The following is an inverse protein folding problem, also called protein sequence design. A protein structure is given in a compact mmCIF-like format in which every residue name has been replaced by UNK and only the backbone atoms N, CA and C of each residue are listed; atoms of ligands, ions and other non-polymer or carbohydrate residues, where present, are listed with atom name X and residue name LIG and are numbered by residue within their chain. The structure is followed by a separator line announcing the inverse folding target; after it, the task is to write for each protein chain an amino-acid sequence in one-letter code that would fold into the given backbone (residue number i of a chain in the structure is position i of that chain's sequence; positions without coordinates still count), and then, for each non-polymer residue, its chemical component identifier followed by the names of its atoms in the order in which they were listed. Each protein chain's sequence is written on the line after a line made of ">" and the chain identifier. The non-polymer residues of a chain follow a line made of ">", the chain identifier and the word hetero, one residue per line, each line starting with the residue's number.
data_IF_351892805074
#
_entry.id   IF_351892805074
#
_cell.length_a   1.000
_cell.length_b   1.000
_cell.length_c   1.000
_cell.angle_alpha   90.00
_cell.angle_beta   90.00
_cell.angle_gamma   90.00
#
_symmetry.space_group_name_H-M   'P 1'
#
loop_
_entity.id
_entity.type
_entity.pdbx_description
1 polymer ?
#
# COMPACT_ATOMS: atom_id res chain seq x y z
N UNK A 1 -15.69 3.03 37.34
CA UNK A 1 -15.77 1.47 36.90
C UNK A 1 -16.32 1.79 35.49
N UNK A 2 -15.78 2.47 34.77
CA UNK A 2 -16.16 2.69 32.55
C UNK A 2 -15.31 1.62 32.25
N UNK A 3 -15.37 0.41 31.84
CA UNK A 3 -14.47 -0.48 30.97
C UNK A 3 -14.33 0.33 29.56
N UNK A 4 -13.30 0.73 29.25
CA UNK A 4 -13.02 1.07 27.54
C UNK A 4 -12.74 0.25 27.32
N UNK A 5 -13.85 -0.48 26.10
CA UNK A 5 -13.67 -1.59 25.62
C UNK A 5 -13.03 -1.25 24.65
N UNK A 6 -11.75 -1.15 24.67
CA UNK A 6 -10.02 -1.07 23.30
C UNK A 6 -11.17 -1.90 22.39
N UNK A 7 -12.14 -1.33 21.41
CA UNK A 7 -12.17 -1.48 20.21
C UNK A 7 -11.04 -1.39 19.40
N UNK A 8 -10.83 -2.09 18.56
CA UNK A 8 -9.40 -1.84 17.68
C UNK A 8 -9.69 -0.29 16.86
N UNK A 9 -10.86 0.11 16.75
CA UNK A 9 -11.50 1.23 15.99
C UNK A 9 -10.23 2.75 16.77
N UNK A 10 -9.89 2.51 18.30
CA UNK A 10 -9.46 3.42 18.58
C UNK A 10 -7.77 3.32 18.60
N UNK A 11 -7.30 2.74 17.88
CA UNK A 11 -5.91 2.81 17.62
C UNK A 11 -6.02 4.06 16.05
N UNK A 12 -6.44 4.61 15.57
CA UNK A 12 -6.58 5.72 14.90
C UNK A 12 -7.95 6.20 15.16
N UNK A 13 -7.93 7.49 15.59
CA UNK A 13 -9.38 7.92 15.83
C UNK A 13 -8.67 9.20 14.21
N UNK A 14 -9.92 8.80 13.72
CA UNK A 14 -9.88 10.10 12.70
C UNK A 14 -9.56 11.06 13.21
N UNK A 15 -8.66 11.94 12.80
CA UNK A 15 -7.69 13.19 13.20
C UNK A 15 -7.73 13.23 14.61
N UNK A 16 -6.78 12.25 15.43
CA UNK A 16 -6.14 12.78 16.32
C UNK A 16 -5.35 14.54 15.91
N UNK A 17 -5.46 14.99 16.73
CA UNK A 17 -4.59 16.74 17.29
C UNK A 17 -3.53 16.41 16.80
N UNK A 18 -2.37 17.03 16.13
CA UNK A 18 -1.01 16.91 15.75
C UNK A 18 -0.39 16.50 17.75
N UNK A 19 -1.20 17.71 18.73
CA UNK A 19 -0.76 17.35 19.60
C UNK A 19 -0.67 15.83 20.79
N UNK A 20 -1.34 14.85 19.52
CA UNK A 20 -1.65 13.95 20.77
C UNK A 20 -0.78 12.67 19.73
N UNK A 21 0.12 13.09 18.39
CA UNK A 21 0.33 12.15 17.75
C UNK A 21 1.32 10.91 18.45
N UNK A 22 2.16 11.59 19.38
CA UNK A 22 2.80 10.23 20.26
C UNK A 22 2.17 9.50 21.30
N UNK A 23 0.84 9.50 21.67
CA UNK A 23 0.14 8.44 22.26
C UNK A 23 -0.41 8.13 21.13
N UNK A 24 -0.57 8.34 19.93
CA UNK A 24 -1.73 7.30 18.61
C UNK A 24 -0.39 6.83 17.76
N UNK A 25 -0.06 7.18 16.74
CA UNK A 25 0.46 6.61 15.60
C UNK A 25 2.30 5.92 15.40
N UNK A 26 2.13 7.07 16.77
CA UNK A 26 3.95 6.92 16.65
C UNK A 26 4.08 5.82 17.60
N UNK A 27 3.39 5.51 18.94
CA UNK A 27 3.68 3.98 19.74
C UNK A 27 4.04 2.75 18.75
N UNK A 28 3.65 2.98 17.58
CA UNK A 28 3.23 1.07 17.26
C UNK A 28 3.64 1.08 15.25
N UNK A 29 3.81 2.68 14.61
CA UNK A 29 3.98 2.63 13.33
C UNK A 29 5.36 2.25 13.04
N UNK A 30 6.77 2.56 13.73
CA UNK A 30 7.97 1.62 13.52
C UNK A 30 8.12 0.36 13.66
N UNK A 31 7.35 -0.43 14.83
CA UNK A 31 7.33 -1.35 14.82
C UNK A 31 6.91 -2.64 13.62
N UNK A 32 5.20 -1.74 13.48
CA UNK A 32 4.37 -2.52 12.34
C UNK A 32 4.83 -2.54 11.51
N UNK A 33 6.10 -1.06 10.61
CA UNK A 33 6.65 -0.56 9.79
C UNK A 33 8.22 -1.31 8.94
N UNK A 34 8.71 -1.71 10.28
CA UNK A 34 9.63 -2.79 10.57
C UNK A 34 9.17 -4.26 10.11
N UNK A 35 7.91 -4.55 10.81
CA UNK A 35 8.12 -6.12 10.34
C UNK A 35 7.24 -6.20 9.38
N UNK A 36 6.26 -5.30 8.58
CA UNK A 36 5.90 -5.10 7.17
C UNK A 36 7.15 -5.22 5.86
N UNK A 37 8.29 -4.41 6.72
CA UNK A 37 9.64 -4.58 5.52
C UNK A 37 10.27 -5.60 5.51
N UNK A 38 10.54 -6.45 7.01
CA UNK A 38 10.92 -7.95 7.20
C UNK A 38 10.53 -8.63 6.31
N UNK A 39 8.92 -8.66 6.20
CA UNK A 39 8.12 -9.61 5.76
C UNK A 39 8.79 -9.71 3.96
N UNK A 40 8.53 -11.14 3.26
CA UNK A 40 8.82 -11.20 2.18
C UNK A 40 8.00 -12.17 1.27
N UNK A 41 7.40 -12.93 2.39
CA UNK A 41 6.46 -14.51 1.73
C UNK A 41 5.42 -14.03 1.74
N UNK A 42 4.59 -12.73 1.32
CA UNK A 42 3.35 -12.38 1.30
C UNK A 42 2.07 -12.80 1.90
N UNK A 43 2.19 -12.85 3.56
CA UNK A 43 1.41 -13.47 4.52
C UNK A 43 -0.20 -13.30 4.53
N UNK A 44 -0.77 -13.68 4.91
CA UNK A 44 -2.57 -13.19 4.47
C UNK A 44 -2.75 -11.52 5.33
N UNK A 45 -2.31 -11.48 6.64
CA UNK A 45 -2.31 -10.38 7.53
C UNK A 45 -1.79 -9.41 6.98
N UNK A 46 -0.89 -9.22 5.77
CA UNK A 46 -0.04 -7.86 5.47
C UNK A 46 -1.43 -6.92 4.25
N UNK A 47 -2.62 -7.70 3.67
CA UNK A 47 -3.33 -6.80 3.01
C UNK A 47 -3.76 -5.57 4.35
N UNK A 48 -4.31 -5.98 5.26
CA UNK A 48 -4.97 -5.66 6.96
C UNK A 48 -3.85 -4.43 7.02
N UNK A 49 -2.64 -5.04 7.02
CA UNK A 49 -1.24 -3.69 7.33
C UNK A 49 -1.22 -2.86 6.11
N UNK A 50 -1.51 -3.29 4.54
CA UNK A 50 -1.74 -2.16 4.00
C UNK A 50 -2.96 -1.31 3.75
N UNK A 51 -3.90 -1.92 4.26
CA UNK A 51 -5.36 -1.16 4.58
C UNK A 51 -5.18 0.49 5.62
N UNK A 52 -4.21 -0.47 6.86
CA UNK A 52 -4.23 0.43 7.98
C UNK A 52 -3.18 1.98 7.11
N UNK A 53 -2.07 0.98 6.80
CA UNK A 53 -1.35 2.81 6.61
C UNK A 53 -1.73 3.41 5.21
N UNK A 54 -2.59 3.00 4.68
CA UNK A 54 -3.43 3.87 3.79
C UNK A 54 -4.27 4.73 4.19
N UNK A 55 -4.80 4.40 5.34
CA UNK A 55 -5.56 4.92 6.00
C UNK A 55 -5.23 6.07 7.08
N UNK A 56 -3.89 5.56 7.67
CA UNK A 56 -2.63 6.61 8.68
C UNK A 56 -2.42 7.56 7.70
N UNK A 57 -1.81 7.05 6.35
CA UNK A 57 -0.89 8.06 5.49
C UNK A 57 -2.29 9.33 4.84
N UNK A 58 -3.44 8.95 4.62
CA UNK A 58 -4.10 9.93 4.37
C UNK A 58 -4.83 11.18 5.09
N UNK A 59 -5.23 10.25 6.86
CA UNK A 59 -5.87 11.15 7.56
C UNK A 59 -4.15 11.85 8.37
N UNK A 60 -3.20 12.11 7.86
CA UNK A 60 -2.10 12.62 8.50
C UNK A 60 -1.07 12.89 7.32
N UNK A 61 -1.48 13.45 5.98
CA UNK A 61 -0.51 14.19 5.38
C UNK A 61 -0.10 15.09 5.53
N UNK A 62 1.19 15.17 5.19
CA UNK A 62 2.42 15.93 6.31
C UNK A 62 2.99 15.41 6.96
N UNK A 63 2.55 14.50 7.78
CA UNK A 63 2.89 14.63 9.42
C UNK A 63 3.65 13.28 9.44
N UNK A 64 3.73 12.16 9.03
CA UNK A 64 4.65 11.15 8.82
C UNK A 64 5.52 11.22 6.95
N UNK A 65 6.74 11.04 8.12
CA UNK A 65 7.56 11.05 6.73
C UNK A 65 7.86 9.42 6.01
N UNK A 66 7.22 8.97 4.65
CA UNK A 66 7.23 7.93 3.82
C UNK A 66 8.33 7.77 3.18
N UNK A 67 9.19 8.79 3.25
CA UNK A 67 10.20 9.30 2.33
C UNK A 67 11.00 7.97 1.91
N UNK A 68 11.84 7.54 2.57
CA UNK A 68 12.38 5.84 2.61
C UNK A 68 11.59 4.34 2.73
N UNK A 69 10.11 4.86 2.80
CA UNK A 69 9.40 3.33 2.63
C UNK A 69 8.95 3.57 0.94
N UNK A 70 8.84 4.78 0.24
CA UNK A 70 8.11 5.20 -1.21
C UNK A 70 8.73 3.69 -1.62
N UNK A 71 9.60 3.57 -2.32
CA UNK A 71 10.07 2.51 -3.27
C UNK A 71 9.97 1.24 -2.88
N UNK A 72 9.73 0.65 -1.69
CA UNK A 72 9.61 -0.15 -0.86
C UNK A 72 7.75 -0.67 -1.13
N UNK A 73 7.14 0.46 -1.14
CA UNK A 73 6.08 0.40 -1.59
C UNK A 73 5.12 -0.09 -3.07
N UNK A 74 5.81 0.82 -3.51
CA UNK A 74 5.25 1.29 -5.29
C UNK A 74 6.19 -0.64 -5.59
N UNK A 75 7.88 -1.17 -5.39
CA UNK A 75 7.95 -2.37 -5.92
C UNK A 75 7.37 -3.16 -5.35
N UNK A 76 6.54 -3.25 -3.81
CA UNK A 76 5.38 -4.06 -3.51
C UNK A 76 3.93 -4.79 -4.25
N UNK A 77 3.46 -3.07 -4.54
CA UNK A 77 2.46 -3.22 -5.01
C UNK A 77 2.64 -3.60 -6.81
N UNK A 78 4.19 -3.04 -7.55
CA UNK A 78 3.65 -4.09 -8.68
C UNK A 78 4.40 -5.44 -8.51
N UNK A 79 4.76 -6.19 -7.20
CA UNK A 79 4.37 -7.38 -7.29
C UNK A 79 3.16 -8.03 -6.91
N UNK A 80 2.25 -7.49 -6.77
CA UNK A 80 0.84 -7.43 -6.11
C UNK A 80 0.14 -7.76 -7.27
N UNK A 81 0.20 -6.74 -8.42
CA UNK A 81 -0.18 -7.25 -9.98
C UNK A 81 0.11 -8.18 -10.46
N UNK A 82 0.50 -9.09 -9.70
CA UNK A 82 0.83 -10.55 -10.68
C UNK A 82 0.90 -10.61 -11.74
N UNK A 83 1.53 -9.65 -12.27
CA UNK A 83 1.46 -9.48 -14.18
C UNK A 83 2.67 -10.74 -14.43
N UNK A 84 2.90 -11.15 -15.78
CA UNK A 84 3.29 -12.32 -15.88
C UNK A 84 4.76 -11.40 -16.75
N UNK A 85 6.19 -11.95 -16.40
CA UNK A 85 7.15 -11.02 -16.73
C UNK A 85 8.29 -12.37 -16.65
N UNK A 86 8.80 -12.13 -18.34
CA UNK A 86 9.86 -12.74 -18.95
C UNK A 86 8.70 -14.33 -19.40
N UNK A 87 9.85 -14.66 -20.42
CA UNK A 87 8.81 -16.39 -21.51
C UNK A 87 8.54 -17.24 -19.88
N UNK A 88 7.24 -17.19 -20.00
CA UNK A 88 6.93 -18.80 -20.06
C UNK A 88 7.39 -19.39 -18.38
N UNK A 89 7.59 -18.37 -17.37
CA UNK A 89 7.49 -19.04 -15.95
C UNK A 89 6.11 -19.04 -15.64
N UNK A 90 5.18 -20.24 -15.91
CA UNK A 90 4.20 -20.72 -14.60
C UNK A 90 4.52 -20.31 -13.43
N UNK A 91 4.45 -19.20 -12.86
CA UNK A 91 4.51 -19.20 -11.63
C UNK A 91 3.42 -19.57 -10.96
N UNK A 92 3.60 -20.81 -10.65
CA UNK A 92 2.73 -21.52 -9.51
C UNK A 92 1.74 -20.61 -8.47
N UNK A 93 0.36 -21.00 -8.63
CA UNK A 93 -0.49 -19.88 -7.89
C UNK A 93 0.31 -20.12 -6.48
N UNK A 94 1.17 -19.76 -6.18
CA UNK A 94 1.39 -19.36 -4.68
C UNK A 94 0.34 -17.82 -3.94
N UNK A 95 -0.22 -18.09 -3.98
CA UNK A 95 -1.00 -17.01 -2.23
C UNK A 95 -2.13 -16.14 -3.87
N UNK A 96 -2.78 -16.42 -4.49
CA UNK A 96 -3.86 -15.99 -5.10
C UNK A 96 -5.04 -15.46 -4.54
N UNK A 97 -5.17 -15.88 -2.90
CA UNK A 97 -6.32 -15.20 -2.04
C UNK A 97 -5.98 -13.61 -1.23
N UNK A 98 -4.37 -13.86 -1.40
CA UNK A 98 -4.16 -12.80 -0.60
C UNK A 98 -3.73 -11.14 -1.02
N UNK A 99 -4.72 -10.53 -2.08
CA UNK A 99 -4.57 -9.01 -2.85
C UNK A 99 -4.73 -8.06 -2.43
N UNK A 100 -3.87 -6.90 -2.08
CA UNK A 100 -4.73 -5.92 -1.55
C UNK A 100 -5.54 -5.42 -2.49
N UNK A 101 -6.14 -4.79 -1.35
CA UNK A 101 -7.67 -4.25 -2.19
C UNK A 101 -6.96 -2.72 -3.37
N UNK A 102 -7.57 -2.67 -4.49
CA UNK A 102 -7.16 -1.62 -4.91
C UNK A 102 -7.35 0.01 -4.54
N UNK A 103 -8.65 -0.08 -3.41
CA UNK A 103 -9.01 1.37 -3.05
C UNK A 103 -8.21 1.37 -2.24
N UNK A 104 -7.57 0.68 -1.60
CA UNK A 104 -6.66 0.92 -0.24
C UNK A 104 -5.04 1.07 -1.02
N UNK A 105 -4.66 0.59 -1.83
CA UNK A 105 -3.68 0.81 -3.06
C UNK A 105 -3.43 2.43 -3.28
N UNK A 106 -4.75 2.85 -4.11
CA UNK A 106 -5.14 4.11 -4.40
C UNK A 106 -4.88 5.00 -3.43
N UNK A 107 -5.52 4.91 -2.11
CA UNK A 107 -6.01 5.57 -1.48
C UNK A 107 -4.43 6.16 -0.82
N UNK A 108 -3.41 4.68 -1.21
CA UNK A 108 -2.05 5.34 0.07
C UNK A 108 -1.36 5.77 -1.05
N UNK A 109 -1.27 5.24 -2.48
CA UNK A 109 -0.38 6.25 -3.26
C UNK A 109 -0.83 7.28 -3.24
N UNK A 110 -2.35 8.42 -3.75
CA UNK A 110 -2.69 9.83 -3.29
C UNK A 110 -2.09 9.98 -2.20
N UNK A 111 -1.97 9.93 -1.03
CA UNK A 111 -1.43 10.33 0.02
C UNK A 111 -0.09 10.95 -0.17
N UNK A 112 0.39 9.48 -0.53
CA UNK A 112 2.48 9.75 -0.85
C UNK A 112 2.22 10.78 -1.88
N UNK A 113 1.29 10.68 -2.46
CA UNK A 113 2.45 12.41 -3.61
C UNK A 113 1.63 13.88 -2.63
N UNK A 114 2.86 14.52 -3.09
CA UNK A 114 3.05 15.74 -2.25
C UNK A 114 4.15 16.10 -1.78
N UNK A 115 4.41 17.75 -1.79
CA UNK A 115 5.57 18.20 -0.85
C UNK A 115 6.58 18.10 -1.96
N UNK A 116 7.96 19.32 -1.38
CA UNK A 116 8.86 19.38 -2.03
C UNK A 116 9.41 18.24 -2.24
N UNK A 117 10.21 18.09 -3.56
CA UNK A 117 11.41 16.77 -3.57
C UNK A 117 10.67 15.58 -3.59
N UNK A 118 9.31 15.59 -3.43
CA UNK A 118 9.05 13.70 -2.73
C UNK A 118 9.23 13.07 -4.12
N UNK A 119 9.83 11.73 -4.49
CA UNK A 119 9.82 10.91 -5.47
C UNK A 119 8.66 9.87 -5.62
N UNK A 120 7.75 10.34 -4.78
CA UNK A 120 6.21 9.28 -5.49
C UNK A 120 6.22 9.70 -6.42
N UNK A 121 6.23 10.78 -7.19
CA UNK A 121 5.65 11.09 -8.36
C UNK A 121 6.40 10.37 -9.44
N UNK A 122 7.98 10.00 -8.84
CA UNK A 122 8.83 9.54 -9.76
C UNK A 122 8.40 7.94 -9.81
N UNK A 123 8.13 7.44 -8.94
CA UNK A 123 7.73 5.88 -8.33
C UNK A 123 6.45 5.37 -8.95
N UNK A 124 5.35 6.50 -9.19
CA UNK A 124 4.42 6.77 -9.86
C UNK A 124 4.62 6.73 -10.98
N UNK A 125 5.12 7.59 -11.97
CA UNK A 125 5.61 7.44 -13.37
C UNK A 125 6.31 5.80 -13.80
N UNK A 126 7.65 5.37 -13.05
CA UNK A 126 7.77 4.17 -13.15
C UNK A 126 7.18 2.87 -13.44
N UNK A 127 6.06 3.01 -12.26
CA UNK A 127 4.76 2.11 -12.04
C UNK A 127 4.30 1.26 -13.27
N UNK A 128 3.38 3.01 -13.86
CA UNK A 128 2.41 2.96 -14.35
C UNK A 128 3.23 2.80 -16.34
N UNK A 129 4.91 3.14 -16.58
CA UNK A 129 5.46 2.51 -17.31
C UNK A 129 5.85 1.36 -17.24
N UNK A 130 6.18 0.59 -16.53
CA UNK A 130 5.95 -1.01 -16.35
C UNK A 130 4.83 -1.91 -16.50
N UNK A 131 3.87 -1.10 -15.86
CA UNK A 131 2.55 -1.64 -16.93
C UNK A 131 1.63 -1.37 -18.03
N UNK A 132 2.45 -0.70 -18.72
CA UNK A 132 1.84 0.51 -19.74
C UNK A 132 1.58 -0.26 -20.85
N UNK A 133 2.01 -1.34 -21.32
CA UNK A 133 2.27 -3.00 -21.70
C UNK A 133 1.15 -3.71 -21.99
N UNK A 134 0.59 -4.09 -20.65
CA UNK A 134 -0.28 -4.77 -20.30
C UNK A 134 -1.65 -4.34 -20.64
N UNK A 135 -2.10 -2.66 -20.75
CA UNK A 135 -2.96 -2.22 -21.53
C UNK A 135 -3.26 -2.06 -23.02
N UNK A 136 -2.54 -2.68 -23.75
CA UNK A 136 -2.41 -2.95 -24.91
C UNK A 136 -4.09 -4.02 -25.49
N UNK A 137 -4.55 -3.26 -26.32
CA UNK A 137 -6.33 -4.54 -26.89
C UNK A 137 -5.62 -5.56 -27.06
N UNK A 138 -4.02 -5.97 -27.39
CA UNK A 138 -3.73 -7.46 -27.56
C UNK A 138 -3.39 -7.97 -26.53
N UNK A 139 -3.43 -7.32 -25.32
CA UNK A 139 -2.29 -8.07 -24.38
C UNK A 139 -3.72 -8.61 -23.25
N UNK A 140 -4.73 -9.66 -23.50
CA UNK A 140 -5.51 -9.79 -22.31
C UNK A 140 -5.03 -10.98 -21.79
N UNK A 141 -5.44 -11.02 -20.34
CA UNK A 141 -5.02 -11.81 -19.40
C UNK A 141 -5.64 -11.66 -18.01
N UNK A 142 -5.57 -12.53 -16.85
CA UNK A 142 -6.57 -12.63 -15.78
C UNK A 142 -6.05 -10.97 -15.00
N UNK A 143 -4.96 -10.37 -15.37
CA UNK A 143 -4.42 -8.92 -14.56
C UNK A 143 -5.42 -7.89 -15.28
N UNK A 144 -5.99 -8.11 -16.00
CA UNK A 144 -6.62 -6.77 -16.44
C UNK A 144 -7.54 -6.58 -16.07
N UNK A 145 -8.71 -6.99 -15.30
CA UNK A 145 -10.00 -6.57 -14.61
C UNK A 145 -9.20 -5.96 -13.12
N UNK A 146 -7.87 -5.77 -12.72
CA UNK A 146 -6.99 -5.94 -11.76
C UNK A 146 -6.70 -4.20 -12.55
N UNK A 147 -5.83 -4.52 -13.14
CA UNK A 147 -5.24 -2.99 -14.02
C UNK A 147 -6.48 -2.14 -14.21
N UNK A 148 -7.57 -2.47 -14.87
CA UNK A 148 -8.95 -1.48 -14.86
C UNK A 148 -9.16 -0.89 -13.93
N UNK A 149 -9.21 -1.87 -12.80
CA UNK A 149 -9.51 -0.75 -11.30
C UNK A 149 -8.45 0.25 -10.87
N UNK A 150 -7.41 0.09 -11.10
CA UNK A 150 -6.39 0.88 -10.92
C UNK A 150 -6.28 2.27 -11.67
N UNK A 151 -7.34 2.33 -12.81
CA UNK A 151 -7.46 3.12 -12.94
C UNK A 151 -8.85 4.23 -13.47
N UNK A 152 -9.68 3.15 -12.47
CA UNK A 152 -11.05 4.14 -12.43
C UNK A 152 -11.08 5.00 -10.73
#
# INVERSE_FOLDING_TARGET
>A
CKRRSVTWSCFCPPSCPPEEHGQGFQLWFDELMSLWMSVQNQPSWEGHLVNLFARLANDNIGYVDWTAYIPTIFTRILRRLNLPVGVSQMVAPRYLTNSYDIGYIVLWITALLGGPGNPAQKELTCLFSSIASFYHPSNHGRWQSRLLRLLQ
#
